data_IF_727110629270
#
_entry.id   IF_727110629270
#
_cell.length_a   1.000
_cell.length_b   1.000
_cell.length_c   1.000
_cell.angle_alpha   90.00
_cell.angle_beta   90.00
_cell.angle_gamma   90.00
#
_symmetry.space_group_name_H-M   'P 1'
#
loop_
_entity.id
_entity.type
_entity.pdbx_description
1 polymer ?
#
# COMPACT_ATOMS: atom_id res chain seq x y z
N UNK A 1 -19.52 -5.52 6.86
CA UNK A 1 -19.17 -5.23 5.14
C UNK A 1 -20.15 -5.83 5.01
N UNK A 2 -20.89 -7.25 5.91
CA UNK A 2 -22.16 -8.26 5.24
C UNK A 2 -23.05 -7.44 4.46
N UNK A 3 -23.63 -7.81 3.03
CA UNK A 3 -24.38 -7.65 2.45
C UNK A 3 -24.37 -5.82 1.54
N UNK A 4 -22.95 -5.38 1.93
CA UNK A 4 -22.88 -3.81 1.89
C UNK A 4 -22.46 -3.87 0.35
N UNK A 5 -22.20 -2.86 -0.55
CA UNK A 5 -21.74 -2.50 -1.69
C UNK A 5 -20.41 -1.80 -1.43
N UNK A 6 -19.72 -2.66 -1.78
CA UNK A 6 -18.13 -2.29 -1.15
C UNK A 6 -17.14 -1.94 -2.46
N UNK A 7 -16.18 -1.08 -2.68
CA UNK A 7 -15.51 -0.89 -4.05
C UNK A 7 -13.83 -1.74 -3.09
N UNK A 8 -13.63 -2.40 -4.02
CA UNK A 8 -11.91 -3.40 -3.86
C UNK A 8 -11.40 -3.35 -4.32
N UNK A 9 -11.52 -2.22 -5.45
CA UNK A 9 -10.18 -1.93 -6.57
C UNK A 9 -10.34 -2.13 -8.13
N UNK A 10 -9.75 -1.98 -8.59
CA UNK A 10 -10.16 -2.24 -10.28
C UNK A 10 -9.58 -3.95 -10.35
N UNK A 11 -10.45 -5.23 -11.35
CA UNK A 11 -10.16 -6.17 -11.38
C UNK A 11 -8.83 -6.67 -11.72
N UNK A 12 -7.94 -7.53 -10.90
CA UNK A 12 -7.17 -7.77 -10.91
C UNK A 12 -5.74 -7.40 -10.37
N UNK A 13 -6.55 -5.80 -9.60
CA UNK A 13 -5.26 -4.97 -8.89
C UNK A 13 -4.77 -5.30 -8.05
N UNK A 14 -3.62 -5.00 -7.34
CA UNK A 14 -2.98 -5.15 -6.05
C UNK A 14 -4.15 -5.07 -4.81
N UNK A 15 -4.81 -3.68 -4.73
CA UNK A 15 -5.88 -3.93 -3.89
C UNK A 15 -7.28 -4.66 -4.04
N UNK A 16 -7.03 -5.44 -4.77
CA UNK A 16 -8.35 -6.20 -4.95
C UNK A 16 -7.76 -7.59 -4.41
N UNK A 17 -6.58 -7.82 -4.34
CA UNK A 17 -5.69 -9.05 -3.74
C UNK A 17 -5.98 -8.73 -2.25
N UNK A 18 -5.52 -7.28 -1.81
CA UNK A 18 -5.40 -6.65 -0.11
C UNK A 18 -7.25 -6.81 0.35
N UNK A 19 -7.74 -6.50 -0.20
CA UNK A 19 -9.48 -6.53 -0.27
C UNK A 19 -9.93 -7.89 0.11
N UNK A 20 -9.14 -8.59 -0.23
CA UNK A 20 -9.37 -10.24 -0.33
C UNK A 20 -8.78 -10.47 1.55
N UNK A 21 -7.71 -10.06 1.58
CA UNK A 21 -6.95 -10.60 2.58
C UNK A 21 -7.46 -10.26 4.00
N UNK A 22 -8.06 -8.83 3.86
CA UNK A 22 -8.89 -8.42 4.90
C UNK A 22 -10.49 -8.62 5.35
N UNK A 23 -11.16 -9.15 4.26
CA UNK A 23 -11.98 -9.63 4.21
C UNK A 23 -11.72 -11.19 4.77
N UNK A 24 -11.13 -11.91 4.12
CA UNK A 24 -10.89 -13.59 4.81
C UNK A 24 -10.50 -13.41 6.27
N UNK A 25 -9.43 -12.56 6.94
CA UNK A 25 -8.95 -12.26 8.04
C UNK A 25 -10.36 -12.00 9.07
N UNK A 26 -11.58 -11.27 8.43
CA UNK A 26 -12.65 -10.76 9.44
C UNK A 26 -13.68 -12.01 8.84
N UNK A 27 -12.99 -12.97 8.50
CA UNK A 27 -14.23 -14.28 8.35
C UNK A 27 -14.97 -14.12 7.42
N UNK A 28 -14.83 -13.02 6.35
CA UNK A 28 -16.08 -13.02 5.52
C UNK A 28 -15.34 -13.23 3.69
N UNK A 29 -16.34 -13.74 3.59
CA UNK A 29 -15.80 -14.02 1.64
C UNK A 29 -16.39 -12.69 0.59
N UNK A 30 -15.93 -12.86 -0.82
CA UNK A 30 -16.51 -12.15 -1.51
C UNK A 30 -17.88 -11.84 -1.75
N UNK A 31 -18.52 -13.44 -1.14
CA UNK A 31 -19.85 -13.41 -1.71
C UNK A 31 -20.89 -13.10 -0.35
N UNK A 32 -20.24 -12.11 0.88
CA UNK A 32 -20.80 -11.86 1.65
C UNK A 32 -20.97 -9.94 1.64
N UNK A 33 -20.57 -9.60 0.41
CA UNK A 33 -20.79 -8.44 0.06
C UNK A 33 -21.46 -8.08 -1.17
N UNK A 34 -21.36 -7.06 -1.90
CA UNK A 34 -21.57 -6.96 -3.25
C UNK A 34 -20.71 -5.82 -3.73
N UNK A 35 -19.81 -6.86 -4.49
CA UNK A 35 -18.07 -6.15 -5.21
C UNK A 35 -18.61 -5.23 -5.96
N UNK A 36 -17.73 -4.06 -6.17
CA UNK A 36 -17.71 -3.20 -6.72
C UNK A 36 -16.35 -2.99 -7.52
N UNK A 37 -16.06 -3.19 -8.88
CA UNK A 37 -14.63 -2.96 -9.49
C UNK A 37 -14.20 -2.23 -9.67
N UNK A 38 -13.84 -0.91 -9.19
CA UNK A 38 -13.46 0.42 -9.14
C UNK A 38 -12.20 1.17 -9.14
N UNK A 39 -12.04 2.16 -9.82
CA UNK A 39 -10.42 2.98 -9.51
C UNK A 39 -11.20 3.70 -8.45
N UNK A 40 -9.74 4.33 -7.89
CA UNK A 40 -9.99 5.08 -6.56
C UNK A 40 -11.01 6.17 -7.22
N UNK A 41 -10.80 7.33 -8.42
CA UNK A 41 -11.64 8.48 -8.59
C UNK A 41 -12.78 7.83 -9.14
N UNK A 42 -12.75 6.25 -9.63
CA UNK A 42 -14.38 6.06 -9.85
C UNK A 42 -15.60 5.92 -8.16
N UNK A 43 -14.83 5.26 -7.28
CA UNK A 43 -14.70 5.07 -6.48
C UNK A 43 -15.65 6.06 -5.16
N UNK A 44 -14.63 7.44 -5.25
CA UNK A 44 -14.85 8.69 -4.69
C UNK A 44 -16.19 8.98 -5.37
N UNK A 45 -16.87 9.40 -6.95
CA UNK A 45 -18.23 9.46 -7.09
C UNK A 45 -19.06 8.74 -6.59
N UNK A 46 -18.66 7.53 -6.79
CA UNK A 46 -19.66 6.18 -6.30
C UNK A 46 -20.40 6.51 -4.88
N UNK A 47 -19.57 6.76 -4.24
CA UNK A 47 -19.97 7.19 -2.59
C UNK A 47 -20.13 8.38 -2.43
N UNK A 48 -20.05 9.67 -3.18
CA UNK A 48 -20.53 10.99 -2.94
C UNK A 48 -21.99 10.68 -4.09
N UNK A 49 -22.24 9.72 -4.37
CA UNK A 49 -23.79 9.14 -5.25
C UNK A 49 -24.74 8.55 -4.30
N UNK A 50 -23.84 7.88 -3.23
CA UNK A 50 -24.51 6.84 -2.66
C UNK A 50 -24.89 5.27 -2.80
N UNK A 51 -23.71 5.19 -3.89
CA UNK A 51 -24.33 3.71 -5.19
C UNK A 51 -22.98 2.61 -4.44
N UNK A 52 -22.14 3.35 -3.66
CA UNK A 52 -21.45 2.25 -2.61
C UNK A 52 -21.36 2.71 -1.32
N UNK A 53 -21.42 1.94 -0.11
CA UNK A 53 -21.31 1.90 0.86
C UNK A 53 -19.72 2.15 1.82
N UNK A 54 -18.73 1.39 1.00
CA UNK A 54 -17.26 1.31 1.60
C UNK A 54 -16.55 1.17 0.00
N UNK A 55 -15.12 1.49 0.33
CA UNK A 55 -14.26 1.33 -0.77
C UNK A 55 -12.85 1.10 0.35
N UNK A 56 -12.10 0.18 -0.43
CA UNK A 56 -10.61 -0.26 -0.20
C UNK A 56 -9.66 0.61 -1.24
N UNK A 57 -8.72 1.62 -0.16
CA UNK A 57 -7.74 2.33 -0.77
C UNK A 57 -6.51 1.66 -0.68
N UNK A 58 -5.65 1.44 -1.34
CA UNK A 58 -4.13 0.97 -0.96
C UNK A 58 -3.37 1.90 -1.81
N UNK A 59 -3.08 2.96 -0.88
CA UNK A 59 -2.02 4.06 -1.44
C UNK A 59 -1.53 4.68 -0.54
N UNK A 60 -0.51 6.05 -0.43
CA UNK A 60 -0.15 6.58 0.34
C UNK A 60 -1.22 7.88 0.85
N UNK A 61 -1.20 8.03 2.19
CA UNK A 61 -1.96 8.79 2.77
C UNK A 61 -1.05 9.88 3.19
N UNK A 62 -1.91 11.42 2.52
CA UNK A 62 -3.09 11.47 2.34
C UNK A 62 -3.26 11.37 0.93
N UNK A 63 -4.34 10.52 0.06
CA UNK A 63 -4.49 10.27 -1.07
C UNK A 63 -5.41 11.22 -1.53
N UNK A 64 -5.35 11.57 -3.03
CA UNK A 64 -6.17 13.12 -3.51
C UNK A 64 -7.51 12.82 -3.17
N UNK A 65 -8.25 11.42 -4.12
CA UNK A 65 -9.50 10.74 -3.85
C UNK A 65 -10.41 11.05 -2.64
N UNK A 66 -9.17 10.56 -1.27
CA UNK A 66 -10.02 10.48 -0.52
C UNK A 66 -9.92 11.82 0.36
N UNK A 67 -8.84 12.60 0.23
CA UNK A 67 -8.77 14.72 0.50
C UNK A 67 -9.99 15.01 -0.03
N UNK A 68 -10.21 14.86 -1.32
CA UNK A 68 -11.42 15.80 -2.11
C UNK A 68 -13.16 15.08 -1.33
N UNK A 69 -13.06 13.81 -1.56
CA UNK A 69 -14.54 13.15 -0.51
C UNK A 69 -14.39 13.59 0.74
N UNK A 70 -13.88 13.95 1.75
CA UNK A 70 -13.67 14.26 3.09
C UNK A 70 -13.83 15.70 2.95
N UNK A 71 -13.44 16.51 1.85
CA UNK A 71 -13.88 17.85 1.60
C UNK A 71 -15.31 18.20 1.42
N UNK A 72 -15.88 17.34 0.54
CA UNK A 72 -17.03 17.47 0.00
C UNK A 72 -18.41 16.76 1.09
N UNK A 73 -17.98 15.49 1.13
CA UNK A 73 -19.01 14.80 1.66
C UNK A 73 -18.65 14.33 3.38
N UNK A 74 -17.64 14.27 3.47
CA UNK A 74 -17.54 13.51 4.81
C UNK A 74 -16.61 12.21 4.66
N UNK A 75 -15.49 11.70 5.72
CA UNK A 75 -15.42 10.28 5.69
C UNK A 75 -15.17 9.87 6.51
N UNK A 76 -15.43 8.22 6.82
CA UNK A 76 -14.65 7.42 8.21
C UNK A 76 -14.13 6.58 7.82
N UNK A 77 -12.59 7.05 8.25
CA UNK A 77 -11.61 5.71 7.70
C UNK A 77 -11.65 4.39 8.95
N UNK A 78 -11.86 3.35 9.08
CA UNK A 78 -12.41 2.30 9.77
C UNK A 78 -10.81 1.76 10.27
N UNK A 79 -10.82 1.08 11.08
CA UNK A 79 -9.66 0.86 11.84
C UNK A 79 -9.07 -0.64 11.76
N UNK A 80 -7.82 -0.70 11.10
CA UNK A 80 -7.62 -2.38 10.93
C UNK A 80 -6.94 -2.46 11.99
N UNK A 81 -7.40 -3.18 13.42
CA UNK A 81 -6.86 -3.38 14.68
C UNK A 81 -6.87 -4.61 15.39
N UNK A 82 -6.36 -4.67 16.26
CA UNK A 82 -6.65 -5.94 17.23
C UNK A 82 -6.49 -7.13 16.72
N UNK A 83 -7.76 -8.24 17.09
CA UNK A 83 -7.74 -9.38 16.79
C UNK A 83 -7.03 -9.47 14.93
N UNK A 84 -8.12 -8.89 14.07
CA UNK A 84 -8.40 -8.54 12.80
C UNK A 84 -6.37 -8.32 12.58
N UNK A 85 -6.58 -7.13 12.56
CA UNK A 85 -4.81 -6.82 12.47
C UNK A 85 -4.13 -8.34 12.42
N UNK A 86 -3.56 -8.30 13.79
CA UNK A 86 -3.08 -9.31 14.34
C UNK A 86 -3.20 -10.39 13.55
N UNK A 87 -4.34 -10.79 13.20
CA UNK A 87 -4.50 -12.08 12.05
C UNK A 87 -4.02 -12.21 10.85
N UNK A 88 -3.88 -10.94 10.14
CA UNK A 88 -3.66 -10.27 9.21
C UNK A 88 -2.07 -10.30 8.97
N UNK A 89 -1.36 -10.43 9.97
CA UNK A 89 0.12 -10.14 10.01
C UNK A 89 0.50 -11.75 10.12
N UNK A 90 -0.45 -12.17 10.49
CA UNK A 90 0.36 -13.40 11.01
C UNK A 90 0.34 -14.74 9.72
N UNK A 91 -0.85 -14.33 9.02
CA UNK A 91 -1.26 -15.08 7.61
C UNK A 91 -0.38 -14.35 6.57
N UNK A 92 -0.18 -13.11 6.45
CA UNK A 92 0.60 -12.52 5.68
C UNK A 92 1.61 -11.56 5.69
N UNK A 93 2.92 -12.07 6.03
CA UNK A 93 4.01 -11.07 6.34
C UNK A 93 4.64 -9.97 5.47
N UNK A 94 4.06 -10.13 4.53
CA UNK A 94 4.53 -8.57 3.98
C UNK A 94 3.70 -7.32 4.49
N UNK A 95 2.42 -7.52 5.06
CA UNK A 95 2.08 -6.36 5.77
C UNK A 95 2.74 -5.49 6.87
N UNK A 96 2.73 -4.83 7.21
CA UNK A 96 2.96 -4.28 8.39
C UNK A 96 2.13 -3.35 8.85
N UNK A 97 1.80 -2.85 10.03
CA UNK A 97 0.89 -2.34 11.44
C UNK A 97 1.52 -1.26 10.94
N UNK A 98 0.38 -0.05 10.62
CA UNK A 98 0.69 1.42 10.02
C UNK A 98 -0.33 2.40 10.69
N UNK A 99 -0.41 3.62 11.61
CA UNK A 99 -0.97 4.52 12.20
C UNK A 99 -1.57 6.02 10.93
N UNK A 100 -2.54 5.88 10.71
CA UNK A 100 -2.81 6.99 9.91
C UNK A 100 -3.17 8.16 11.12
N UNK A 101 -2.26 9.52 11.10
CA UNK A 101 -2.32 10.55 11.87
C UNK A 101 -3.69 11.28 11.90
N UNK A 102 -4.27 11.57 13.37
CA UNK A 102 -5.17 12.53 13.34
C UNK A 102 -4.88 13.63 12.76
N UNK A 103 -6.08 14.27 11.30
CA UNK A 103 -5.85 15.21 10.69
C UNK A 103 -5.30 15.01 9.79
N UNK A 104 -4.96 13.71 9.42
CA UNK A 104 -4.53 13.61 8.07
C UNK A 104 -5.87 14.07 6.48
N UNK A 105 -7.07 13.69 7.31
CA UNK A 105 -8.23 14.10 6.32
C UNK A 105 -9.08 14.82 7.17
N UNK A 106 -9.99 15.95 6.49
CA UNK A 106 -10.96 17.32 6.94
C UNK A 106 -11.66 15.94 7.36
N UNK A 107 -12.00 16.54 9.13
CA UNK A 107 -12.85 15.63 10.29
C UNK A 107 -12.31 14.43 10.51
N UNK A 108 -11.05 13.92 10.60
CA UNK A 108 -10.52 12.94 10.90
C UNK A 108 -9.73 13.38 12.44
N UNK A 109 -10.73 13.05 13.45
CA UNK A 109 -10.18 14.03 14.60
C UNK A 109 -9.64 12.61 15.27
N UNK A 110 -9.21 11.76 14.69
CA UNK A 110 -8.43 10.86 15.82
C UNK A 110 -7.87 9.66 15.05
N UNK A 111 -6.63 9.04 15.03
CA UNK A 111 -5.35 8.63 14.84
C UNK A 111 -6.35 6.90 14.38
N UNK A 112 -6.35 6.52 13.08
CA UNK A 112 -6.93 5.46 12.73
C UNK A 112 -5.86 4.18 12.48
N UNK A 113 -5.88 3.58 13.18
CA UNK A 113 -5.07 2.14 12.86
C UNK A 113 -5.18 1.13 11.99
N UNK A 114 -4.53 1.10 10.73
CA UNK A 114 -4.05 0.24 9.53
C UNK A 114 -3.22 -1.17 9.03
N UNK A 115 -3.29 -1.32 8.27
CA UNK A 115 -1.96 -2.14 7.58
C UNK A 115 -1.37 -1.57 6.43
N UNK A 116 -0.10 -1.66 6.21
CA UNK A 116 0.22 -0.92 5.11
C UNK A 116 1.12 -2.44 4.25
N UNK A 117 1.20 -2.31 2.96
CA UNK A 117 2.36 -2.71 1.97
C UNK A 117 3.24 -1.73 1.82
N UNK A 118 4.30 -2.49 1.55
CA UNK A 118 5.86 -1.40 0.32
C UNK A 118 5.72 -1.46 -0.80
N UNK A 119 5.55 -0.62 -1.11
CA UNK A 119 5.65 -0.05 -3.02
C UNK A 119 6.95 -0.52 -3.08
N UNK A 120 7.05 -1.47 -3.91
CA UNK A 120 8.28 -2.34 -4.69
C UNK A 120 8.70 -1.87 -6.05
N UNK A 121 9.62 -1.76 -6.37
CA UNK A 121 10.25 -1.91 -7.91
C UNK A 121 10.69 -3.31 -8.65
N UNK A 122 9.74 -3.77 -9.34
CA UNK A 122 10.32 -4.97 -9.73
C UNK A 122 10.85 -4.74 -11.07
N UNK A 123 12.01 -5.73 -11.47
CA UNK A 123 12.52 -5.57 -12.52
C UNK A 123 12.53 -7.65 -13.23
N UNK A 124 12.88 -7.42 -14.39
CA UNK A 124 13.09 -8.90 -14.45
C UNK A 124 14.52 -9.20 -14.52
N UNK A 125 14.44 -10.61 -14.05
CA UNK A 125 15.58 -11.46 -13.34
C UNK A 125 16.71 -11.00 -14.09
N UNK A 126 16.32 -11.82 -15.13
CA UNK A 126 17.29 -11.51 -16.75
C UNK A 126 17.92 -10.22 -17.06
N UNK A 127 17.43 -8.96 -16.17
CA UNK A 127 18.33 -7.67 -16.63
C UNK A 127 19.62 -7.40 -16.07
N UNK A 128 20.55 -6.86 -17.21
CA UNK A 128 21.69 -6.60 -16.69
C UNK A 128 22.02 -5.78 -15.30
N UNK A 129 23.16 -6.64 -14.40
CA UNK A 129 23.39 -5.98 -13.23
C UNK A 129 23.60 -4.60 -13.01
N UNK A 130 24.89 -4.48 -14.59
CA UNK A 130 24.54 -2.95 -14.40
C UNK A 130 23.69 -2.06 -14.60
N UNK A 131 22.78 -2.13 -15.43
CA UNK A 131 21.56 -1.83 -15.15
C UNK A 131 20.75 -1.58 -13.92
N UNK A 132 20.76 -2.64 -13.69
CA UNK A 132 19.61 -2.58 -12.13
C UNK A 132 20.35 -1.85 -10.79
N UNK A 133 21.90 -2.01 -11.09
CA UNK A 133 22.63 -1.12 -10.15
C UNK A 133 22.25 0.17 -10.29
N UNK A 134 22.27 0.55 -12.43
CA UNK A 134 22.72 2.44 -12.01
C UNK A 134 21.27 2.81 -11.88
N UNK A 135 20.00 1.63 -12.12
CA UNK A 135 18.68 2.62 -11.21
C UNK A 135 18.87 2.75 -10.34
N UNK A 136 19.35 1.69 -8.90
CA UNK A 136 19.16 1.93 -7.61
C UNK A 136 19.56 2.83 -7.86
N UNK A 137 21.10 2.87 -7.72
CA UNK A 137 21.62 4.16 -7.81
C UNK A 137 20.94 5.33 -7.93
N UNK A 138 20.22 5.73 -9.13
CA UNK A 138 19.54 6.91 -9.54
C UNK A 138 18.47 7.04 -8.20
N UNK A 139 17.96 6.32 -7.83
CA UNK A 139 16.51 6.23 -6.80
C UNK A 139 17.08 6.95 -5.64
N UNK A 140 18.43 5.92 -4.75
CA UNK A 140 18.79 6.79 -3.79
C UNK A 140 19.87 8.28 -3.47
N UNK A 141 20.58 7.78 -4.93
CA UNK A 141 21.60 9.32 -5.33
C UNK A 141 20.60 10.58 -5.02
N UNK A 142 19.64 10.54 -5.86
CA UNK A 142 18.54 11.86 -6.02
C UNK A 142 17.36 11.15 -4.45
N UNK A 143 17.67 10.65 -3.84
CA UNK A 143 16.00 10.79 -3.25
C UNK A 143 15.56 11.72 -2.60
N UNK A 144 16.61 13.11 -2.04
CA UNK A 144 15.93 14.38 -1.82
C UNK A 144 15.90 15.01 -3.00
N UNK A 145 15.55 14.91 -4.19
CA UNK A 145 15.14 15.59 -5.38
C UNK A 145 13.72 15.14 -5.85
N UNK A 146 13.68 13.85 -5.65
CA UNK A 146 12.25 13.22 -5.26
C UNK A 146 11.70 13.56 -4.58
N UNK A 147 12.13 13.63 -2.97
CA UNK A 147 11.45 14.22 -2.03
C UNK A 147 10.92 15.47 -2.24
N UNK A 148 11.72 16.12 -3.10
CA UNK A 148 10.74 17.37 -2.54
C UNK A 148 9.83 17.80 -3.90
N UNK A 149 9.70 16.97 -5.00
CA UNK A 149 8.66 16.75 -5.98
C UNK A 149 7.82 15.96 -5.59
N UNK A 150 7.17 14.99 -4.65
CA UNK A 150 6.63 14.10 -3.97
C UNK A 150 6.95 13.88 -2.36
N UNK A 151 6.38 14.61 -1.60
CA UNK A 151 6.57 13.87 0.12
C UNK A 151 6.52 12.62 0.26
N UNK A 152 6.30 11.82 -0.65
CA UNK A 152 6.57 10.06 -0.29
C UNK A 152 7.81 9.84 -0.44
N UNK A 153 8.79 10.80 -0.72
CA UNK A 153 10.23 10.47 -1.51
C UNK A 153 10.70 10.87 0.29
N UNK A 154 10.31 11.16 1.15
CA UNK A 154 10.91 11.43 2.45
C UNK A 154 11.24 10.01 2.75
N UNK A 155 10.43 8.86 2.61
CA UNK A 155 10.04 7.33 2.77
C UNK A 155 11.54 6.72 2.07
N UNK A 156 11.84 7.59 1.63
CA UNK A 156 13.24 6.71 0.39
C UNK A 156 14.39 6.71 1.69
N UNK A 157 14.52 4.87 2.06
CA UNK A 157 15.81 4.77 2.57
C UNK A 157 17.02 3.36 2.15
N UNK A 158 17.26 3.08 2.16
CA UNK A 158 18.10 1.83 2.11
C UNK A 158 17.60 1.21 3.10
N UNK A 159 17.88 1.11 4.64
CA UNK A 159 17.17 0.46 5.70
C UNK A 159 16.02 -0.26 4.90
N UNK A 160 14.56 0.70 4.70
CA UNK A 160 13.38 0.34 3.78
C UNK A 160 13.51 -0.04 3.05
N UNK A 161 13.93 0.00 2.17
CA UNK A 161 14.22 -0.41 1.00
C UNK A 161 14.84 -1.94 1.03
N UNK A 162 15.97 -2.23 1.61
CA UNK A 162 16.13 -3.64 2.20
C UNK A 162 15.52 -4.12 2.86
N UNK A 163 14.47 -4.06 3.85
CA UNK A 163 13.34 -5.19 4.30
C UNK A 163 12.34 -5.53 3.43
N UNK A 164 11.97 -5.77 2.58
CA UNK A 164 11.32 -6.29 1.43
C UNK A 164 11.49 -7.93 2.12
N UNK A 165 9.91 -8.61 1.77
CA UNK A 165 9.67 -10.10 1.97
C UNK A 165 9.19 -10.41 0.93
N UNK A 166 9.73 -11.79 0.63
CA UNK A 166 9.08 -12.39 -0.54
C UNK A 166 8.78 -12.47 -1.55
N UNK A 167 10.28 -11.53 -2.17
CA UNK A 167 10.81 -11.17 -3.37
C UNK A 167 12.40 -11.08 -3.46
N UNK A 168 12.88 -12.07 -4.15
CA UNK A 168 14.96 -12.09 -3.80
C UNK A 168 15.09 -11.10 -4.52
N UNK A 169 16.16 -9.89 -4.48
CA UNK A 169 16.85 -8.79 -4.75
C UNK A 169 17.29 -9.33 -5.98
N UNK A 170 17.46 -8.34 -6.90
CA UNK A 170 18.16 -8.35 -8.18
C UNK A 170 19.47 -8.29 -7.88
N UNK A 171 20.78 -8.74 -8.22
CA UNK A 171 22.29 -9.08 -8.17
C UNK A 171 22.90 -7.31 -8.64
N UNK A 172 22.02 -6.96 -9.25
CA UNK A 172 21.89 -5.15 -9.18
C UNK A 172 21.47 -4.25 -8.27
N UNK A 173 20.94 -4.55 -7.67
CA UNK A 173 20.62 -3.76 -6.73
C UNK A 173 21.16 -4.55 -5.31
N UNK A 174 21.33 -5.64 -5.28
CA UNK A 174 22.23 -6.17 -3.86
C UNK A 174 23.55 -5.54 -3.83
N UNK A 175 24.00 -4.96 -5.04
CA UNK A 175 25.28 -4.83 -5.09
C UNK A 175 25.33 -3.62 -4.74
N UNK A 176 24.31 -2.74 -4.84
CA UNK A 176 24.12 -1.40 -4.54
C UNK A 176 24.06 -0.99 -2.97
N UNK A 177 23.25 -2.06 -2.48
CA UNK A 177 23.15 -2.19 -0.94
C UNK A 177 24.02 -2.39 -0.22
N UNK A 178 25.04 -3.45 -0.52
CA UNK A 178 26.51 -3.97 0.09
C UNK A 178 27.60 -3.19 -0.20
N UNK A 179 27.52 -1.75 -0.88
CA UNK A 179 28.55 -1.20 -0.88
C UNK A 179 28.26 0.35 -0.07
N UNK A 180 26.48 0.62 0.73
CA UNK A 180 25.84 0.69 1.70
C UNK A 180 25.90 0.17 3.22
N UNK A 181 26.85 -1.00 3.10
CA UNK A 181 26.40 -1.97 4.33
C UNK A 181 25.67 -2.07 4.43
N UNK A 182 24.48 -2.75 3.90
CA UNK A 182 23.48 -3.46 4.02
C UNK A 182 23.72 -4.89 2.64
N UNK A 183 23.36 -5.91 3.50
CA UNK A 183 23.21 -7.04 2.72
C UNK A 183 21.70 -7.47 2.70
N UNK A 184 21.13 -7.78 1.43
CA UNK A 184 20.08 -8.43 1.03
C UNK A 184 19.89 -9.87 0.48
N UNK A 185 18.83 -10.81 0.49
CA UNK A 185 18.78 -12.34 -0.29
C UNK A 185 18.60 -11.28 -1.61
N UNK A 186 19.25 -12.75 -2.17
CA UNK A 186 18.94 -12.86 -3.96
C UNK A 186 19.04 -14.41 -4.55
N UNK A 187 18.54 -14.73 -3.24
CA UNK A 187 18.24 -16.17 -3.77
C UNK A 187 16.62 -16.65 -3.89
N UNK A 188 16.30 -17.35 -4.87
CA UNK A 188 14.98 -17.26 -5.52
C UNK A 188 14.78 -18.47 -4.35
N UNK A 189 13.82 -17.73 -2.87
CA UNK A 189 12.70 -19.11 -2.26
C UNK A 189 11.84 -20.13 -2.55
#
# INVERSE_FOLDING_TARGET
MQGKSVSIGAAGSGVYFNALDVLDAAGLSISDINPQYQSFEDSKESMKDGKIDAAFVVAGAPTTAITELATTNGVNLINIDGDLRDKILEDCPYYKAKTIPAGTYKGQDQDVDTITVEATVIVDKDESEDTVYKLTAAIFDHADEIAKENAKGEELSIDKASDIQGVPYHAGAAKYYAEHGVTVNTDES
#
